data_IF_607517667527
#
_entry.id   IF_607517667527
#
_cell.length_a   1.000
_cell.length_b   1.000
_cell.length_c   1.000
_cell.angle_alpha   90.00
_cell.angle_beta   90.00
_cell.angle_gamma   90.00
#
_symmetry.space_group_name_H-M   'P 1'
#
loop_
_entity.id
_entity.type
_entity.pdbx_description
1 polymer ?
#
# COMPACT_ATOMS: atom_id res chain seq x y z
N UNK A 1 -15.67 -25.51 1.56
CA UNK A 1 -16.14 -23.83 0.45
C UNK A 1 -14.42 -23.41 0.24
N UNK A 2 -14.69 -23.40 -1.57
CA UNK A 2 -13.55 -22.38 -2.63
C UNK A 2 -12.21 -23.21 -2.47
N UNK A 3 -11.93 -24.43 -3.60
CA UNK A 3 -11.31 -24.97 -3.95
C UNK A 3 -10.28 -24.08 -4.82
N UNK A 4 -10.89 -22.77 -6.09
CA UNK A 4 -9.87 -22.01 -6.25
C UNK A 4 -9.12 -21.08 -5.62
N UNK A 5 -9.55 -20.37 -4.41
CA UNK A 5 -8.62 -19.36 -3.42
C UNK A 5 -7.66 -20.19 -3.16
N UNK A 6 -7.27 -21.38 -2.43
CA UNK A 6 -6.36 -22.35 -2.11
C UNK A 6 -5.42 -22.38 -3.11
N UNK A 7 -5.72 -22.74 -4.31
CA UNK A 7 -5.18 -22.90 -5.26
C UNK A 7 -3.93 -21.97 -5.67
N UNK A 8 -5.03 -20.68 -5.73
CA UNK A 8 -4.34 -19.51 -6.10
C UNK A 8 -3.37 -19.11 -4.92
N UNK A 9 -3.26 -19.18 -3.53
CA UNK A 9 -3.06 -18.80 -2.41
C UNK A 9 -1.71 -19.75 -2.75
N UNK A 10 -1.80 -20.72 -3.04
CA UNK A 10 -0.47 -21.72 -3.03
C UNK A 10 0.33 -21.09 -4.54
N UNK A 11 0.01 -20.96 -5.33
CA UNK A 11 0.56 -20.54 -6.54
C UNK A 11 0.95 -18.47 -6.10
N UNK A 12 0.45 -18.00 -5.30
CA UNK A 12 0.62 -16.89 -5.46
C UNK A 12 1.60 -16.87 -4.43
N UNK A 13 1.72 -17.57 -3.17
CA UNK A 13 2.65 -17.65 -1.71
C UNK A 13 4.04 -17.50 -2.63
N UNK A 14 4.81 -17.96 -3.46
CA UNK A 14 6.06 -17.94 -4.09
C UNK A 14 6.39 -16.49 -4.21
N UNK A 15 5.56 -16.39 -5.35
CA UNK A 15 5.57 -14.82 -6.22
C UNK A 15 5.68 -13.79 -5.40
N UNK A 16 4.96 -13.64 -3.78
CA UNK A 16 4.71 -12.27 -3.03
C UNK A 16 5.91 -12.40 -2.49
N UNK A 17 6.18 -14.20 -1.98
CA UNK A 17 7.56 -14.10 -1.56
C UNK A 17 8.75 -13.54 -1.85
N UNK A 18 9.11 -13.73 -3.21
CA UNK A 18 10.38 -13.26 -4.44
C UNK A 18 10.27 -11.79 -3.92
N UNK A 19 9.13 -11.03 -4.08
CA UNK A 19 8.71 -9.72 -4.00
C UNK A 19 8.51 -8.76 -3.06
N UNK A 20 9.00 -9.60 -1.38
CA UNK A 20 8.67 -9.57 -0.23
C UNK A 20 7.04 -8.66 0.07
N UNK A 21 6.46 -8.82 -0.63
CA UNK A 21 4.91 -8.61 -0.76
C UNK A 21 4.34 -9.96 0.05
N UNK A 22 3.11 -9.33 1.17
CA UNK A 22 2.13 -10.22 1.62
C UNK A 22 0.84 -10.21 1.18
N UNK A 23 0.29 -11.34 1.64
CA UNK A 23 -0.93 -11.64 0.48
C UNK A 23 -2.31 -11.24 1.91
N UNK A 24 -2.75 -9.99 1.39
CA UNK A 24 -3.82 -9.72 2.27
C UNK A 24 -5.30 -10.32 2.19
N UNK A 25 -5.87 -11.03 1.18
CA UNK A 25 -6.84 -11.59 0.52
C UNK A 25 -7.29 -11.92 -0.65
N UNK A 26 -8.00 -13.02 -1.01
CA UNK A 26 -8.12 -13.64 -2.15
C UNK A 26 -9.81 -13.60 -2.37
N UNK A 27 -10.11 -12.83 -3.23
CA UNK A 27 -12.03 -13.10 -3.14
C UNK A 27 -12.31 -13.56 -5.03
N UNK A 28 -12.77 -14.96 -4.88
CA UNK A 28 -13.17 -15.60 -5.93
C UNK A 28 -14.78 -14.75 -6.19
N UNK A 29 -14.95 -14.00 -6.71
CA UNK A 29 -16.91 -13.91 -7.00
C UNK A 29 -17.18 -13.84 -8.57
N UNK A 30 -18.50 -14.11 -8.15
CA UNK A 30 -19.43 -14.06 -9.80
C UNK A 30 -19.91 -12.74 -9.58
N UNK A 31 -19.73 -11.96 -10.84
CA UNK A 31 -20.56 -10.68 -10.69
C UNK A 31 -21.14 -11.29 -12.18
N UNK A 32 -22.70 -11.53 -12.26
CA UNK A 32 -23.63 -11.72 -13.47
C UNK A 32 -22.94 -12.84 -14.14
N UNK A 33 -22.08 -12.40 -15.26
CA UNK A 33 -22.04 -13.70 -16.56
C UNK A 33 -20.50 -13.96 -15.70
N UNK A 34 -19.62 -13.37 -15.49
CA UNK A 34 -18.32 -13.24 -15.60
C UNK A 34 -17.62 -13.76 -14.31
N UNK A 35 -16.85 -14.32 -13.76
CA UNK A 35 -15.50 -14.70 -12.78
C UNK A 35 -15.13 -13.68 -12.12
N UNK A 36 -15.01 -13.13 -11.29
CA UNK A 36 -13.93 -12.26 -10.82
C UNK A 36 -13.03 -12.35 -9.94
N UNK A 37 -11.73 -13.13 -10.04
CA UNK A 37 -10.61 -13.19 -8.87
C UNK A 37 -10.19 -12.35 -8.29
N UNK A 38 -9.97 -11.91 -7.56
CA UNK A 38 -9.71 -10.27 -6.83
C UNK A 38 -8.14 -11.03 -5.88
N UNK A 39 -7.42 -10.25 -5.94
CA UNK A 39 -6.13 -11.02 -5.27
C UNK A 39 -5.76 -9.27 -4.90
N UNK A 40 -5.62 -10.03 -3.04
CA UNK A 40 -5.16 -8.30 -2.38
C UNK A 40 -3.92 -8.58 -2.33
N UNK A 41 -2.99 -7.61 -2.15
CA UNK A 41 -1.58 -7.67 -2.29
C UNK A 41 -1.36 -6.16 -1.52
N UNK A 42 -0.28 -6.49 -0.40
CA UNK A 42 0.16 -5.39 0.38
C UNK A 42 1.56 -5.40 0.41
N UNK A 43 2.68 -4.63 1.23
CA UNK A 43 3.88 -4.58 1.71
C UNK A 43 3.64 -3.35 2.73
N UNK A 44 4.81 -3.93 3.43
CA UNK A 44 5.18 -2.96 4.39
C UNK A 44 5.81 -1.40 4.27
N UNK A 45 5.83 -0.86 2.70
CA UNK A 45 6.43 0.02 2.08
C UNK A 45 6.13 0.54 1.00
N UNK A 46 4.11 0.07 0.84
CA UNK A 46 3.76 0.26 -0.25
C UNK A 46 4.27 -0.23 -1.43
N UNK A 47 3.22 -0.59 -2.21
CA UNK A 47 2.96 -1.45 -3.35
C UNK A 47 2.82 -0.50 -4.56
N UNK A 48 4.01 -0.51 -5.69
CA UNK A 48 4.11 0.16 -6.70
C UNK A 48 2.87 -0.37 -8.45
N UNK A 49 2.59 0.15 -8.88
CA UNK A 49 1.48 -0.31 -9.85
C UNK A 49 2.62 -1.29 -10.93
N UNK A 50 4.06 -1.00 -11.15
CA UNK A 50 4.86 -2.09 -11.58
C UNK A 50 4.63 -3.84 -11.08
N UNK A 51 4.90 -3.59 -9.61
CA UNK A 51 4.56 -5.06 -8.47
C UNK A 51 2.99 -5.80 -8.67
N UNK A 52 2.24 -4.64 -8.55
CA UNK A 52 1.29 -5.04 -9.03
C UNK A 52 1.12 -6.04 -10.45
N UNK A 53 1.17 -5.15 -11.54
CA UNK A 53 1.39 -5.89 -12.93
C UNK A 53 2.38 -6.89 -13.16
N UNK A 54 3.30 -7.09 -12.47
CA UNK A 54 4.14 -8.51 -12.21
C UNK A 54 3.19 -9.70 -11.53
N UNK A 55 3.17 -9.40 -10.90
CA UNK A 55 2.24 -10.64 -9.86
C UNK A 55 1.18 -10.70 -10.65
N UNK A 56 0.33 -9.78 -11.56
CA UNK A 56 -0.72 -10.23 -12.01
C UNK A 56 -0.58 -10.76 -13.33
N UNK A 57 0.63 -10.95 -13.91
CA UNK A 57 0.92 -11.72 -15.35
C UNK A 57 1.93 -13.10 -14.58
N UNK A 58 2.50 -13.13 -13.91
CA UNK A 58 3.35 -14.10 -13.27
C UNK A 58 1.82 -15.10 -12.31
N UNK A 59 0.80 -14.79 -11.75
CA UNK A 59 -0.03 -15.30 -11.77
C UNK A 59 -0.88 -16.01 -12.40
N UNK A 60 -1.82 -15.09 -13.32
CA UNK A 60 -1.99 -15.39 -14.73
C UNK A 60 -1.21 -16.38 -15.99
N UNK A 61 -0.06 -16.54 -15.44
CA UNK A 61 0.68 -17.91 -16.33
C UNK A 61 0.61 -18.80 -15.54
N UNK A 62 0.63 -18.94 -14.42
CA UNK A 62 0.44 -20.29 -13.45
C UNK A 62 -1.10 -20.65 -13.61
N UNK A 63 -1.90 -19.74 -13.25
CA UNK A 63 -3.21 -19.81 -13.27
C UNK A 63 -3.77 -20.31 -15.05
N UNK A 64 -3.25 -20.27 -15.62
CA UNK A 64 -3.15 -20.45 -17.17
C UNK A 64 -2.46 -22.09 -17.38
N UNK A 65 -1.42 -22.35 -16.83
CA UNK A 65 -0.46 -23.60 -17.03
C UNK A 65 -1.57 -24.82 -16.11
N UNK A 66 -1.99 -24.50 -14.89
CA UNK A 66 -2.83 -25.38 -13.87
C UNK A 66 -4.32 -25.99 -14.78
N UNK A 67 -5.21 -24.63 -15.33
CA UNK A 67 -6.08 -24.16 -15.28
C UNK A 67 -7.19 -24.76 -14.60
N UNK A 68 -7.29 -24.40 -13.18
CA UNK A 68 -8.18 -24.88 -12.34
C UNK A 68 -9.52 -24.38 -12.25
N UNK A 69 -9.44 -22.98 -13.06
CA UNK A 69 -11.09 -22.38 -13.61
C UNK A 69 -11.51 -22.89 -14.74
N UNK A 70 -12.65 -23.66 -14.95
CA UNK A 70 -12.78 -23.96 -15.96
C UNK A 70 -13.95 -22.82 -16.76
N UNK A 71 -13.86 -21.48 -15.98
CA UNK A 71 -15.25 -20.73 -16.55
C UNK A 71 -13.98 -19.23 -16.94
N UNK A 72 -14.23 -18.63 -17.64
CA UNK A 72 -13.89 -17.31 -18.17
C UNK A 72 -14.06 -16.14 -16.85
N UNK A 73 -12.54 -15.67 -16.39
CA UNK A 73 -12.56 -15.27 -15.18
C UNK A 73 -11.98 -13.60 -15.60
N UNK A 74 -11.77 -12.78 -14.56
CA UNK A 74 -11.07 -11.57 -14.73
C UNK A 74 -10.34 -11.92 -13.47
N UNK A 75 -8.77 -11.59 -13.77
CA UNK A 75 -8.11 -11.55 -12.82
C UNK A 75 -7.72 -9.98 -12.36
N UNK A 76 -7.73 -9.61 -11.49
CA UNK A 76 -7.74 -8.04 -10.52
C UNK A 76 -6.59 -8.33 -9.34
N UNK A 77 -5.67 -8.04 -9.82
CA UNK A 77 -4.17 -7.49 -8.81
C UNK A 77 -4.74 -6.26 -8.15
N UNK A 78 -4.47 -5.81 -6.94
CA UNK A 78 -4.84 -4.76 -6.13
C UNK A 78 -4.22 -4.91 -4.73
N UNK A 79 -3.66 -3.53 -4.61
CA UNK A 79 -3.74 -2.86 -3.34
C UNK A 79 -4.55 -2.39 -2.69
N UNK A 80 -4.83 -2.69 -1.17
CA UNK A 80 -6.24 -2.42 -0.22
C UNK A 80 -5.29 -1.00 0.06
N UNK A 81 -4.76 -0.36 -0.64
CA UNK A 81 -3.98 0.94 -0.52
C UNK A 81 -2.45 1.57 0.04
N UNK A 82 -1.77 2.06 -0.86
CA UNK A 82 -0.53 3.22 -0.88
C UNK A 82 -0.95 4.26 0.03
N UNK A 83 -2.43 4.58 0.02
CA UNK A 83 -2.86 5.49 1.54
C UNK A 83 -2.65 4.74 2.92
N UNK A 84 -1.85 4.38 3.50
CA UNK A 84 -2.10 3.66 4.86
C UNK A 84 -2.32 4.48 5.69
N UNK A 85 -3.61 5.01 6.19
CA UNK A 85 -3.57 6.12 7.13
C UNK A 85 -2.67 5.75 8.61
N UNK A 86 -1.45 6.84 8.42
CA UNK A 86 -0.85 6.88 9.79
C UNK A 86 -1.85 7.13 10.95
N UNK A 87 -2.05 6.60 11.70
CA UNK A 87 -3.34 7.17 12.69
C UNK A 87 -3.07 6.57 14.20
N UNK A 88 -2.08 5.85 13.92
CA UNK A 88 -1.25 5.02 15.42
C UNK A 88 0.34 5.56 15.24
N UNK A 89 0.87 6.15 16.61
CA UNK A 89 2.06 6.44 17.04
C UNK A 89 2.97 5.46 16.41
N UNK A 90 2.90 4.25 17.12
CA UNK A 90 3.75 3.08 16.09
C UNK A 90 3.57 2.79 14.44
N UNK A 91 2.43 3.39 14.16
CA UNK A 91 2.57 3.17 12.48
C UNK A 91 3.33 4.70 11.83
N UNK A 92 3.92 5.44 12.99
CA UNK A 92 5.05 6.73 12.86
C UNK A 92 6.52 6.42 12.77
N UNK A 93 6.43 6.03 13.93
CA UNK A 93 7.78 5.21 14.16
C UNK A 93 8.48 3.97 13.25
N UNK A 94 7.46 3.32 12.47
CA UNK A 94 7.82 2.30 11.48
C UNK A 94 7.85 3.12 9.80
N UNK A 95 7.10 4.33 9.87
CA UNK A 95 6.83 5.57 8.62
C UNK A 95 8.53 6.71 8.96
N UNK A 96 9.46 5.74 10.19
CA UNK A 96 10.70 6.83 10.05
C UNK A 96 11.41 6.69 9.20
N UNK A 97 12.01 7.56 7.98
CA UNK A 97 12.52 7.34 7.08
C UNK A 97 11.77 7.44 5.48
N UNK A 98 10.57 7.08 5.77
CA UNK A 98 9.77 7.41 4.25
C UNK A 98 9.08 8.66 4.02
N UNK A 99 8.27 8.73 3.31
CA UNK A 99 8.09 10.03 2.52
C UNK A 99 6.44 9.55 3.38
N UNK A 100 5.99 10.74 3.86
CA UNK A 100 4.41 10.76 4.47
C UNK A 100 3.72 12.32 3.76
N UNK A 101 2.53 12.47 3.83
CA UNK A 101 1.33 13.41 3.60
C UNK A 101 0.73 13.61 4.92
N UNK A 102 1.26 14.13 5.20
CA UNK A 102 0.25 14.94 6.72
C UNK A 102 -0.31 15.87 6.68
N UNK A 103 -1.78 16.46 6.86
CA UNK A 103 -2.70 17.04 6.84
C UNK A 103 -3.07 17.57 8.37
N UNK A 104 -2.98 18.77 8.61
CA UNK A 104 -3.41 19.54 9.83
C UNK A 104 -4.42 19.92 10.26
N UNK A 105 -4.96 20.01 11.67
CA UNK A 105 -6.34 21.02 11.83
C UNK A 105 -6.09 22.31 11.27
N UNK A 106 -4.95 22.97 11.95
CA UNK A 106 -4.64 24.28 12.06
C UNK A 106 -3.65 24.34 11.23
N UNK A 107 -3.65 25.35 10.00
CA UNK A 107 -2.19 25.82 9.06
C UNK A 107 -1.05 25.75 10.24
N UNK A 108 0.01 25.08 9.98
CA UNK A 108 1.33 25.35 10.69
C UNK A 108 1.95 25.98 9.46
N UNK A 109 2.96 26.66 9.64
CA UNK A 109 3.76 27.58 8.48
C UNK A 109 2.77 28.20 7.51
N UNK A 110 1.69 28.67 7.46
CA UNK A 110 0.89 28.72 6.25
C UNK A 110 0.35 27.94 5.66
N UNK A 111 0.63 26.37 6.03
CA UNK A 111 0.30 25.54 4.90
C UNK A 111 -0.63 24.30 5.98
N UNK A 112 -1.58 23.58 5.16
CA UNK A 112 -2.39 22.34 6.33
C UNK A 112 -1.89 21.18 5.63
N UNK A 113 -1.51 21.08 4.87
CA UNK A 113 -0.52 19.46 4.45
C UNK A 113 0.63 19.84 3.81
N UNK A 114 1.33 18.83 4.50
CA UNK A 114 2.88 18.67 4.47
C UNK A 114 3.21 17.53 3.89
N UNK A 115 4.11 17.24 2.61
CA UNK A 115 4.63 16.31 2.32
C UNK A 115 5.93 16.57 2.19
N UNK A 116 6.55 15.53 2.79
CA UNK A 116 7.82 15.57 2.83
C UNK A 116 8.45 14.17 3.60
N UNK A 117 9.48 13.82 3.38
CA UNK A 117 10.15 12.64 4.46
C UNK A 117 10.53 12.76 5.97
N UNK A 118 9.53 11.92 6.75
CA UNK A 118 9.63 11.84 8.06
C UNK A 118 11.25 11.43 8.29
N UNK A 119 11.76 12.11 9.17
CA UNK A 119 12.92 11.97 9.59
C UNK A 119 12.96 11.37 10.95
N UNK A 120 12.24 11.70 11.71
CA UNK A 120 12.28 11.51 13.50
C UNK A 120 10.65 11.68 13.68
N UNK A 121 10.12 10.64 14.38
CA UNK A 121 9.19 10.43 15.17
C UNK A 121 9.51 10.61 17.07
N UNK A 122 8.64 11.98 17.30
CA UNK A 122 9.28 11.67 19.37
C UNK A 122 7.65 11.62 19.68
N UNK A 123 7.14 10.43 19.43
CA UNK A 123 5.50 10.32 20.24
C UNK A 123 5.05 11.37 20.25
N UNK A 124 4.96 12.84 20.72
CA UNK A 124 4.32 14.28 20.48
C UNK A 124 4.69 15.19 19.55
N UNK A 125 5.92 14.93 18.58
CA UNK A 125 6.19 15.73 17.29
C UNK A 125 6.39 14.83 16.70
N UNK A 126 6.07 15.15 15.29
CA UNK A 126 6.70 14.43 13.85
C UNK A 126 7.55 15.50 13.47
N UNK A 127 8.93 15.16 12.99
CA UNK A 127 9.75 15.81 12.22
C UNK A 127 9.86 15.70 10.73
N UNK A 128 9.29 16.51 9.87
CA UNK A 128 9.25 16.33 8.30
C UNK A 128 10.58 17.03 8.05
N UNK A 129 10.63 16.79 6.66
CA UNK A 129 11.82 17.14 5.73
C UNK A 129 10.62 17.25 4.49
N UNK A 130 10.37 18.47 3.98
CA UNK A 130 9.94 18.81 2.85
C UNK A 130 10.72 19.35 1.82
N UNK A 131 10.88 19.05 0.53
CA UNK A 131 11.95 19.59 -0.55
C UNK A 131 11.26 20.57 -1.80
N UNK A 132 11.49 22.01 -1.54
CA UNK A 132 10.81 22.93 -1.53
C UNK A 132 11.34 23.51 -2.62
N UNK A 133 11.51 23.06 -4.16
CA UNK A 133 12.41 23.64 -5.51
C UNK A 133 13.83 23.40 -5.10
N UNK A 134 14.23 23.74 -4.51
CA UNK A 134 15.92 23.93 -4.19
C UNK A 134 16.25 23.78 -3.02
N UNK A 135 15.52 23.95 -1.90
CA UNK A 135 15.51 23.94 -0.20
C UNK A 135 14.91 22.68 0.56
N UNK A 136 15.91 22.41 1.44
CA UNK A 136 15.62 20.94 2.48
C UNK A 136 14.51 21.86 3.56
N UNK A 137 13.51 22.08 3.88
CA UNK A 137 12.89 22.42 4.50
C UNK A 137 12.73 21.83 5.81
N UNK A 138 13.12 21.75 6.94
CA UNK A 138 12.58 20.73 8.24
C UNK A 138 11.39 21.27 8.55
N UNK A 139 10.27 20.69 8.86
CA UNK A 139 9.53 21.31 9.98
C UNK A 139 8.91 20.26 11.00
N UNK A 140 8.67 20.76 12.32
CA UNK A 140 8.22 20.16 13.56
C UNK A 140 6.47 20.15 13.65
N UNK A 141 5.85 19.30 13.45
CA UNK A 141 4.31 19.03 13.45
C UNK A 141 4.15 18.35 14.47
N UNK A 142 3.52 18.89 15.48
CA UNK A 142 2.84 18.43 16.63
C UNK A 142 1.69 17.26 16.28
N UNK A 143 1.67 16.12 16.82
CA UNK A 143 0.74 14.90 16.67
C UNK A 143 -0.41 15.07 16.69
N UNK A 144 -0.75 15.77 17.83
CA UNK A 144 -2.32 16.16 18.30
C UNK A 144 -2.79 17.57 17.08
N UNK A 145 -1.81 17.60 16.44
CA UNK A 145 -2.50 19.16 15.03
C UNK A 145 -2.90 17.94 14.26
N UNK A 146 -2.35 17.03 13.88
CA UNK A 146 -2.86 15.51 13.12
C UNK A 146 -3.77 15.46 12.81
N UNK A 147 -4.28 16.28 11.73
CA UNK A 147 -6.11 15.87 11.13
C UNK A 147 -5.51 13.95 10.55
N UNK A 148 -5.26 14.14 9.78
CA UNK A 148 -4.95 12.77 8.90
C UNK A 148 -3.30 12.69 8.61
N UNK A 149 -3.09 11.52 8.62
CA UNK A 149 -1.65 11.43 8.13
C UNK A 149 -1.57 9.85 7.35
N UNK A 150 -1.04 9.98 5.98
CA UNK A 150 -0.80 9.02 5.06
C UNK A 150 0.40 8.78 5.09
N UNK A 151 0.99 7.18 4.39
CA UNK A 151 2.42 7.03 3.45
C UNK A 151 1.81 7.94 2.44
N UNK A 152 2.96 8.68 1.84
CA UNK A 152 3.26 9.25 0.45
C UNK A 152 4.50 8.31 -0.49
N UNK A 153 4.40 8.08 -1.36
CA UNK A 153 5.37 7.06 -2.22
C UNK A 153 5.95 8.59 -3.01
N UNK A 154 6.95 8.81 -2.77
CA UNK A 154 7.89 10.28 -3.46
C UNK A 154 8.48 8.66 -4.62
N UNK A 155 8.63 9.29 -5.96
CA UNK A 155 8.91 8.61 -7.05
C UNK A 155 10.48 9.68 -7.24
#
# INVERSE_FOLDING_TARGET
>A
MSKVTDVVEELVAPIILDMDLELVDIEYVKEGKNWFLRVFIDKDNGIDIEECGIVSERLGEKLDELDPIPNNYFLEVSSPGAERPLKKEKDFEKAVGKHVNIKTYEPIDGEKEFEGKLLEFTGDHVKLEMKVKTRTKQVEIPFEKVAKARLAIVF
#
